data_IF_190443341631
#
_entry.id   IF_190443341631
#
_cell.length_a   1.000
_cell.length_b   1.000
_cell.length_c   1.000
_cell.angle_alpha   90.00
_cell.angle_beta   90.00
_cell.angle_gamma   90.00
#
_symmetry.space_group_name_H-M   'P 1'
#
loop_
_entity.id
_entity.type
_entity.pdbx_description
1 polymer ?
#
# COMPACT_ATOMS: atom_id res chain seq x y z
N UNK A 1 -72.61 15.09 3.19
CA UNK A 1 -71.12 15.85 2.31
C UNK A 1 -70.44 16.96 3.55
N UNK A 2 -69.96 17.17 3.94
CA UNK A 2 -68.33 15.39 4.04
C UNK A 2 -67.80 16.26 5.25
N UNK A 3 -66.78 15.05 5.64
CA UNK A 3 -65.86 15.01 7.12
C UNK A 3 -65.09 16.27 7.19
N UNK A 4 -64.62 16.45 9.01
CA UNK A 4 -63.25 17.47 9.30
C UNK A 4 -62.49 15.79 9.57
N UNK A 5 -61.57 16.39 10.27
CA UNK A 5 -60.26 17.70 10.01
C UNK A 5 -59.24 16.99 9.63
N UNK A 6 -57.94 17.78 9.72
CA UNK A 6 -56.27 17.78 10.12
C UNK A 6 -55.63 18.82 9.71
N UNK A 7 -55.05 18.73 10.87
CA UNK A 7 -53.71 19.91 11.09
C UNK A 7 -52.04 18.82 10.30
N UNK A 8 -51.11 19.18 9.97
CA UNK A 8 -49.98 19.10 10.01
C UNK A 8 -48.84 19.89 10.09
N UNK A 9 -47.69 19.55 10.79
CA UNK A 9 -46.53 20.75 11.56
C UNK A 9 -45.19 20.25 10.50
N UNK A 10 -44.79 21.64 10.41
CA UNK A 10 -42.96 21.69 10.25
C UNK A 10 -42.62 20.11 9.58
N UNK A 11 -42.03 20.38 8.56
CA UNK A 11 -40.24 19.76 8.25
C UNK A 11 -39.88 20.14 6.72
N UNK A 12 -38.88 20.60 6.49
CA UNK A 12 -37.46 20.28 5.38
C UNK A 12 -37.12 21.34 4.73
N UNK A 13 -35.93 21.78 5.38
CA UNK A 13 -34.72 22.42 5.02
C UNK A 13 -34.04 21.27 4.29
N UNK A 14 -34.07 21.17 3.58
CA UNK A 14 -33.66 20.63 2.43
C UNK A 14 -32.46 21.00 1.66
N UNK A 15 -31.07 20.74 2.93
CA UNK A 15 -30.07 20.86 2.64
C UNK A 15 -28.98 20.21 1.16
N UNK A 16 -28.85 20.64 0.44
CA UNK A 16 -28.22 20.19 -0.75
C UNK A 16 -27.20 19.75 -0.46
N UNK A 17 -27.05 18.32 -0.31
CA UNK A 17 -25.38 17.78 -0.35
C UNK A 17 -25.29 18.32 -1.79
N UNK A 18 -24.13 18.97 -1.78
CA UNK A 18 -22.83 18.86 -2.75
C UNK A 18 -22.33 17.39 -3.35
N UNK A 19 -22.94 16.87 -3.57
CA UNK A 19 -23.02 15.59 -4.35
C UNK A 19 -21.75 15.78 -5.49
N UNK A 20 -20.59 16.30 -5.18
CA UNK A 20 -19.36 16.11 -6.13
C UNK A 20 -19.81 14.83 -6.40
N UNK A 21 -20.08 14.00 -7.53
CA UNK A 21 -19.58 12.24 -7.80
C UNK A 21 -18.33 12.11 -7.87
N UNK A 22 -18.55 11.02 -6.68
CA UNK A 22 -16.52 10.48 -6.83
C UNK A 22 -16.95 9.80 -8.07
N UNK A 23 -15.59 10.36 -9.10
CA UNK A 23 -15.50 9.65 -10.14
C UNK A 23 -14.99 8.32 -10.45
N UNK A 24 -14.43 7.97 -9.33
CA UNK A 24 -14.20 6.64 -9.06
C UNK A 24 -14.12 6.00 -7.64
N UNK A 25 -15.06 4.83 -7.47
CA UNK A 25 -15.10 3.98 -6.32
C UNK A 25 -13.49 3.87 -5.71
N UNK A 26 -13.10 3.76 -3.96
CA UNK A 26 -12.10 3.70 -3.11
C UNK A 26 -11.34 2.25 -4.12
N UNK A 27 -12.05 1.47 -4.44
CA UNK A 27 -11.52 0.25 -5.01
C UNK A 27 -10.37 0.10 -6.48
N UNK A 28 -11.30 0.96 -7.41
CA UNK A 28 -10.63 1.55 -8.38
C UNK A 28 -10.03 2.31 -8.30
N UNK A 29 -9.69 3.44 -7.59
CA UNK A 29 -8.70 4.19 -6.72
C UNK A 29 -7.29 3.58 -6.26
N UNK A 30 -7.54 2.68 -5.54
CA UNK A 30 -6.48 1.49 -5.28
C UNK A 30 -5.49 1.49 -6.46
N UNK A 31 -6.71 0.31 -7.23
CA UNK A 31 -5.96 -0.43 -8.37
C UNK A 31 -5.54 1.16 -9.48
N UNK A 32 -6.01 2.21 -9.20
CA UNK A 32 -5.24 3.40 -10.26
C UNK A 32 -3.87 3.70 -9.70
N UNK A 33 -4.12 3.71 -8.32
CA UNK A 33 -2.53 3.77 -7.16
C UNK A 33 -1.62 2.68 -7.78
N UNK A 34 -2.02 1.80 -8.34
CA UNK A 34 -1.23 0.63 -8.13
C UNK A 34 -0.54 0.71 -9.65
N UNK A 35 -1.28 1.39 -10.85
CA UNK A 35 -0.87 1.81 -11.60
C UNK A 35 -0.31 2.97 -11.60
N UNK A 36 -0.41 3.86 -11.21
CA UNK A 36 0.50 5.11 -11.50
C UNK A 36 2.18 4.93 -10.82
N UNK A 37 2.04 4.02 -9.35
CA UNK A 37 3.42 3.55 -9.06
C UNK A 37 4.32 3.52 -9.80
N UNK A 38 3.72 2.01 -10.61
CA UNK A 38 5.33 1.80 -11.62
C UNK A 38 5.23 2.88 -12.80
N UNK A 39 4.13 3.25 -13.02
CA UNK A 39 3.99 4.42 -14.11
C UNK A 39 5.09 5.69 -13.80
N UNK A 40 5.01 6.08 -12.52
CA UNK A 40 6.27 7.09 -12.35
C UNK A 40 7.59 6.80 -12.74
N UNK A 41 8.04 7.68 -13.69
CA UNK A 41 9.37 7.61 -13.66
C UNK A 41 10.11 9.12 -13.77
N UNK A 42 11.66 9.36 -13.94
CA UNK A 42 12.45 7.85 -13.39
C UNK A 42 12.35 7.90 -12.05
N UNK A 43 12.64 6.28 -11.47
CA UNK A 43 12.20 5.91 -10.23
C UNK A 43 13.38 4.87 -9.76
N UNK A 44 14.44 5.38 -8.29
CA UNK A 44 15.39 4.38 -8.30
C UNK A 44 15.06 3.33 -7.87
N UNK A 45 15.34 2.17 -8.45
CA UNK A 45 14.61 0.31 -8.37
C UNK A 45 14.45 -0.48 -9.38
N UNK A 46 13.80 -1.50 -9.26
CA UNK A 46 13.12 -2.52 -9.88
C UNK A 46 13.03 -2.43 -11.19
N UNK A 47 11.69 -1.77 -11.40
CA UNK A 47 11.13 -1.76 -12.79
C UNK A 47 10.09 -0.41 -12.72
N UNK A 48 10.42 -0.03 -13.84
CA UNK A 48 9.18 1.63 -13.64
C UNK A 48 8.85 1.45 -15.59
N UNK A 49 8.35 2.95 -15.84
CA UNK A 49 8.32 2.99 -17.18
C UNK A 49 9.22 2.90 -18.46
N UNK A 50 10.20 3.18 -17.88
CA UNK A 50 11.31 3.36 -18.60
C UNK A 50 12.36 1.57 -18.74
N UNK A 51 12.01 0.71 -17.56
CA UNK A 51 12.83 0.00 -17.19
C UNK A 51 12.20 -1.49 -17.08
N UNK A 52 12.88 -2.74 -17.71
CA UNK A 52 12.17 -4.09 -17.40
C UNK A 52 13.56 -4.79 -16.49
N UNK A 53 13.53 -5.66 -15.87
CA UNK A 53 14.71 -6.59 -15.51
C UNK A 53 14.02 -8.28 -16.50
N UNK A 54 14.84 -8.85 -16.04
CA UNK A 54 14.61 -9.88 -17.67
C UNK A 54 13.83 -10.91 -16.96
N UNK A 55 13.35 -10.73 -15.75
CA UNK A 55 11.71 -11.99 -15.27
C UNK A 55 11.25 -11.13 -14.60
N UNK A 56 11.39 -9.77 -14.87
CA UNK A 56 10.02 -8.81 -14.07
C UNK A 56 10.09 -7.79 -14.84
N UNK A 57 8.72 -7.50 -15.43
CA UNK A 57 8.62 -5.90 -16.57
C UNK A 57 7.18 -5.63 -16.14
N UNK A 58 7.57 -4.55 -16.80
CA UNK A 58 6.05 -3.48 -16.73
C UNK A 58 5.27 -4.16 -16.92
N UNK A 59 4.50 -4.83 -17.97
CA UNK A 59 3.52 -5.24 -17.85
C UNK A 59 2.98 -6.36 -17.05
N UNK A 60 4.14 -6.88 -16.12
CA UNK A 60 3.90 -7.89 -15.14
C UNK A 60 2.98 -6.88 -13.69
N UNK A 61 3.12 -6.30 -13.91
CA UNK A 61 3.03 -4.71 -12.55
C UNK A 61 1.53 -4.09 -13.26
N UNK A 62 1.01 -4.39 -14.67
CA UNK A 62 -0.05 -3.59 -14.95
C UNK A 62 -1.49 -5.13 -14.76
N UNK A 63 -0.48 -6.40 -15.26
CA UNK A 63 -1.13 -7.64 -15.30
C UNK A 63 -1.71 -7.91 -13.67
N UNK A 64 -0.90 -7.39 -12.81
CA UNK A 64 -0.87 -7.87 -11.12
C UNK A 64 -1.93 -6.64 -10.76
N UNK A 65 -1.83 -5.38 -11.22
CA UNK A 65 -3.07 -4.56 -10.44
C UNK A 65 -4.35 -4.60 -10.63
N UNK A 66 -4.46 -5.24 -12.38
CA UNK A 66 -5.83 -5.53 -12.35
C UNK A 66 -6.25 -6.84 -11.56
N UNK A 67 -5.39 -8.03 -11.42
CA UNK A 67 -5.54 -8.94 -10.72
C UNK A 67 -6.50 -8.24 -9.75
N UNK A 68 -5.47 -7.99 -8.82
CA UNK A 68 -5.60 -7.89 -7.70
C UNK A 68 -6.99 -7.18 -7.39
N UNK A 69 -8.07 -6.79 -8.24
CA UNK A 69 -9.41 -6.03 -8.26
C UNK A 69 -10.04 -6.32 -7.63
N UNK A 70 -10.44 -7.39 -7.84
CA UNK A 70 -11.11 -8.68 -6.62
C UNK A 70 -10.74 -8.44 -5.54
N UNK A 71 -9.72 -8.49 -4.66
CA UNK A 71 -9.53 -8.43 -3.34
C UNK A 71 -9.55 -6.97 -2.98
N UNK A 72 -9.31 -5.81 -3.62
CA UNK A 72 -9.78 -4.58 -3.37
C UNK A 72 -10.89 -4.01 -3.42
N UNK A 73 -11.90 -4.62 -4.28
CA UNK A 73 -13.70 -4.68 -3.95
C UNK A 73 -14.28 -5.31 -3.09
N UNK A 74 -13.14 -6.64 -2.63
CA UNK A 74 -13.94 -6.89 -0.91
C UNK A 74 -13.58 -6.04 -0.02
N UNK A 75 -12.24 -5.54 -0.24
CA UNK A 75 -12.15 -4.77 0.96
C UNK A 75 -12.54 -3.66 0.93
N UNK A 76 -13.41 -2.83 -0.41
CA UNK A 76 -13.94 -1.63 -0.14
C UNK A 76 -15.84 -2.23 0.53
N UNK A 77 -16.37 -3.37 -0.18
CA UNK A 77 -17.51 -4.24 0.49
C UNK A 77 -17.93 -4.42 1.68
N UNK A 78 -16.55 -4.22 2.51
CA UNK A 78 -16.49 -4.67 4.47
C UNK A 78 -15.99 -5.89 4.55
N UNK A 79 -15.47 -6.19 3.82
CA UNK A 79 -14.25 -7.92 3.98
C UNK A 79 -13.46 -7.52 5.06
N UNK A 80 -13.41 -8.55 5.66
CA UNK A 80 -11.94 -8.60 6.28
C UNK A 80 -11.02 -8.37 6.25
N UNK A 81 -9.94 -7.93 7.00
CA UNK A 81 -8.63 -7.03 5.79
C UNK A 81 -7.85 -8.66 5.55
N UNK A 82 -7.71 -9.56 6.60
CA UNK A 82 -6.89 -10.75 5.73
C UNK A 82 -7.42 -11.31 4.39
N UNK A 83 -8.64 -11.53 4.43
CA UNK A 83 -9.19 -11.57 3.00
C UNK A 83 -9.20 -11.46 2.14
N UNK A 84 -9.26 -10.12 2.25
CA UNK A 84 -9.32 -9.03 1.20
C UNK A 84 -7.89 -9.01 0.78
N UNK A 85 -6.94 -9.02 1.39
CA UNK A 85 -5.53 -9.01 1.45
C UNK A 85 -4.60 -10.32 0.60
N UNK A 86 -5.36 -11.56 0.60
CA UNK A 86 -4.54 -13.16 0.37
C UNK A 86 -5.73 -12.77 -1.29
N UNK A 87 -7.15 -12.48 -1.52
CA UNK A 87 -7.40 -12.66 -2.77
C UNK A 87 -7.09 -11.39 -3.62
N UNK A 88 -6.88 -10.68 -2.85
CA UNK A 88 -5.61 -9.19 -3.61
C UNK A 88 -4.57 -9.66 -4.40
N UNK A 89 -3.41 -10.59 -3.56
CA UNK A 89 -2.07 -11.45 -3.98
C UNK A 89 -3.07 -12.38 -4.70
N UNK A 90 -3.79 -13.69 -4.39
CA UNK A 90 -4.18 -14.21 -5.65
C UNK A 90 -4.13 -13.88 -6.50
N UNK A 91 -5.00 -13.15 -6.88
CA UNK A 91 -5.51 -12.15 -7.99
C UNK A 91 -4.23 -11.77 -8.63
N UNK A 92 -3.38 -11.23 -8.11
CA UNK A 92 -1.67 -10.49 -8.84
C UNK A 92 -0.66 -11.36 -9.29
N UNK A 93 -1.10 -12.62 -8.56
CA UNK A 93 0.10 -13.70 -9.01
C UNK A 93 0.01 -14.28 -10.36
N UNK A 94 -1.42 -14.04 -10.72
CA UNK A 94 -1.94 -14.78 -12.16
C UNK A 94 -1.05 -14.21 -13.92
N UNK A 95 -0.05 -13.49 -13.47
CA UNK A 95 0.95 -13.07 -14.44
C UNK A 95 2.74 -14.11 -14.14
N UNK A 96 3.48 -13.70 -14.68
CA UNK A 96 4.83 -14.63 -14.74
C UNK A 96 6.14 -14.10 -14.20
N UNK A 97 5.84 -12.78 -13.40
CA UNK A 97 6.70 -12.47 -12.77
C UNK A 97 7.05 -12.36 -11.01
N UNK A 98 6.05 -12.86 -10.85
CA UNK A 98 5.96 -13.53 -9.50
C UNK A 98 5.28 -12.28 -8.36
N UNK A 99 6.28 -11.48 -7.84
CA UNK A 99 5.65 -10.65 -6.88
C UNK A 99 6.19 -9.33 -7.49
N UNK A 100 4.92 -8.62 -7.82
CA UNK A 100 4.89 -6.91 -8.04
C UNK A 100 4.74 -6.41 -7.10
N UNK A 101 3.55 -6.16 -6.42
CA UNK A 101 3.48 -5.40 -5.42
C UNK A 101 2.64 -5.67 -4.16
N UNK A 102 2.85 -7.07 -3.59
CA UNK A 102 2.54 -7.60 -2.33
C UNK A 102 2.85 -6.69 -0.90
N UNK A 103 3.72 -5.63 -0.73
CA UNK A 103 3.53 -4.69 0.09
C UNK A 103 2.70 -3.12 -0.15
N UNK A 104 2.57 -3.31 -1.53
CA UNK A 104 1.38 -1.81 -1.93
C UNK A 104 0.30 -2.74 -1.39
N UNK A 105 -0.13 -3.73 -1.80
CA UNK A 105 -1.50 -4.03 -1.32
C UNK A 105 -1.45 -4.23 0.17
N UNK A 106 -0.28 -4.34 0.91
CA UNK A 106 -0.45 -4.70 2.41
C UNK A 106 -1.02 -3.53 2.93
N UNK A 107 -0.65 -2.30 2.37
CA UNK A 107 -0.94 -0.71 2.92
C UNK A 107 -1.85 -0.43 1.76
N UNK A 108 -2.65 -0.47 0.96
CA UNK A 108 -3.59 -0.23 0.57
C UNK A 108 -4.94 -0.86 1.11
N UNK A 109 -4.99 -2.21 1.71
CA UNK A 109 -6.11 -3.18 1.55
C UNK A 109 -7.13 -2.38 3.20
N UNK A 110 -6.12 -1.88 4.26
CA UNK A 110 -6.81 -1.28 5.18
C UNK A 110 -7.10 0.48 5.23
N UNK A 111 -6.55 0.89 4.57
CA UNK A 111 -6.65 2.46 3.93
C UNK A 111 -8.46 2.26 2.82
N UNK A 112 -8.34 1.04 1.93
CA UNK A 112 -9.26 1.17 1.03
C UNK A 112 -10.62 0.59 2.07
N UNK A 113 -10.42 0.52 3.03
CA UNK A 113 -11.40 -0.60 4.48
C UNK A 113 -11.98 1.46 4.68
N UNK A 114 -11.03 1.91 5.15
CA UNK A 114 -10.95 3.20 5.85
C UNK A 114 -11.72 4.11 5.01
N UNK A 115 -11.48 4.40 3.42
CA UNK A 115 -12.05 4.91 2.90
C UNK A 115 -13.41 4.64 2.73
N UNK A 116 -13.69 3.49 2.24
CA UNK A 116 -15.48 3.13 1.78
C UNK A 116 -16.20 3.27 3.11
N UNK A 117 -15.05 3.16 4.40
CA UNK A 117 -16.22 3.85 5.64
C UNK A 117 -16.25 5.22 5.67
N UNK A 118 -15.30 6.08 4.97
CA UNK A 118 -15.66 7.68 4.87
C UNK A 118 -15.18 8.14 6.12
N UNK A 119 -13.76 7.06 6.38
CA UNK A 119 -13.01 7.51 7.40
C UNK A 119 -11.57 7.81 7.11
N UNK A 120 -11.03 7.79 5.88
CA UNK A 120 -10.09 8.01 5.37
C UNK A 120 -9.03 8.90 6.05
N UNK A 121 -8.33 8.78 7.28
CA UNK A 121 -7.78 9.71 8.16
C UNK A 121 -6.54 8.28 9.01
N UNK A 122 -5.40 8.48 9.54
CA UNK A 122 -4.83 8.03 10.62
C UNK A 122 -5.75 7.75 11.25
N UNK A 123 -6.20 8.34 12.19
CA UNK A 123 -7.15 7.32 13.66
C UNK A 123 -7.95 7.00 12.74
N UNK A 124 -8.91 6.48 11.36
CA UNK A 124 -9.19 5.53 10.88
C UNK A 124 -8.75 4.33 10.86
N UNK A 125 -7.54 4.34 9.98
CA UNK A 125 -6.86 3.40 9.52
C UNK A 125 -6.68 2.46 10.79
N UNK A 126 -6.11 3.31 11.28
CA UNK A 126 -5.77 2.68 12.82
C UNK A 126 -6.74 1.86 13.64
N UNK A 127 -8.10 2.35 13.54
CA UNK A 127 -9.13 1.35 13.96
C UNK A 127 -9.24 0.47 13.34
N UNK A 128 -8.64 0.84 11.91
CA UNK A 128 -9.44 -0.62 10.94
C UNK A 128 -8.31 -1.62 11.00
N UNK A 129 -6.82 -1.57 11.62
CA UNK A 129 -5.67 -2.57 11.55
C UNK A 129 -5.67 -3.09 12.98
N UNK A 130 -5.99 -1.99 14.47
CA UNK A 130 -6.28 -2.49 15.51
C UNK A 130 -7.59 -3.42 15.42
N UNK A 131 -8.77 -3.51 14.36
CA UNK A 131 -9.84 -4.42 14.76
C UNK A 131 -9.53 -5.76 14.13
N UNK A 132 -8.36 -6.02 13.45
CA UNK A 132 -8.15 -7.00 13.14
C UNK A 132 -8.35 -8.48 13.99
N UNK A 133 -7.93 -9.36 13.56
CA UNK A 133 -8.41 -10.69 14.47
C UNK A 133 -7.55 -11.91 13.69
N UNK A 134 -7.49 -13.11 14.33
CA UNK A 134 -6.64 -14.48 14.07
C UNK A 134 -7.00 -14.25 13.16
N UNK A 135 -8.35 -14.52 12.58
CA UNK A 135 -8.69 -15.06 11.08
C UNK A 135 -8.37 -14.01 9.88
N UNK A 136 -7.68 -12.76 10.51
CA UNK A 136 -7.11 -11.71 9.36
C UNK A 136 -5.63 -12.41 9.34
N UNK A 137 -5.00 -12.68 10.56
CA UNK A 137 -3.56 -13.62 10.37
C UNK A 137 -3.13 -14.67 9.64
N UNK A 138 -4.51 -15.72 9.60
CA UNK A 138 -4.27 -16.54 9.08
C UNK A 138 -4.75 -16.45 7.28
N UNK A 139 -5.37 -15.27 6.66
CA UNK A 139 -5.44 -15.27 5.45
C UNK A 139 -3.97 -14.36 4.99
N UNK A 140 -3.78 -13.56 5.65
CA UNK A 140 -2.15 -13.12 5.61
C UNK A 140 -1.16 -14.04 5.56
N UNK A 141 -0.76 -14.75 6.55
CA UNK A 141 0.13 -15.83 6.65
C UNK A 141 -0.56 -16.59 4.55
N UNK A 142 -1.33 -16.84 4.77
CA UNK A 142 -1.61 -17.87 3.20
C UNK A 142 -1.47 -16.76 1.58
N UNK A 143 -1.44 -15.97 2.08
CA UNK A 143 -0.64 -14.48 0.52
C UNK A 143 0.64 -15.15 0.63
N UNK A 144 0.98 -15.78 1.94
CA UNK A 144 2.81 -15.99 1.38
C UNK A 144 3.25 -17.28 0.46
N UNK A 145 2.18 -18.23 0.68
CA UNK A 145 1.79 -19.20 -0.20
C UNK A 145 1.64 -18.89 -2.05
N UNK A 146 1.04 -17.76 -1.89
CA UNK A 146 0.77 -17.20 -3.45
C UNK A 146 1.81 -16.96 -4.44
N UNK A 147 3.27 -16.09 -3.52
CA UNK A 147 4.46 -15.28 -4.23
C UNK A 147 5.25 -15.26 -2.97
N UNK A 148 6.96 -15.52 -3.60
CA UNK A 148 7.84 -15.15 -2.90
C UNK A 148 7.79 -13.63 -2.36
N UNK A 149 8.04 -13.79 -1.37
CA UNK A 149 8.22 -12.16 -0.38
C UNK A 149 9.66 -12.35 0.61
N UNK A 150 10.24 -11.55 0.12
CA UNK A 150 11.61 -10.94 0.70
C UNK A 150 11.42 -10.71 2.31
N UNK A 151 11.71 -11.79 3.53
CA UNK A 151 11.45 -11.09 4.86
C UNK A 151 12.97 -11.02 5.21
N UNK A 152 12.74 -10.64 6.43
CA UNK A 152 13.62 -10.97 7.64
C UNK A 152 13.74 -11.87 8.27
N UNK A 153 14.48 -12.48 9.26
CA UNK A 153 14.21 -13.49 9.76
C UNK A 153 13.86 -12.87 11.18
N UNK A 154 12.85 -13.56 11.73
CA UNK A 154 11.99 -13.98 12.39
C UNK A 154 12.80 -13.66 13.94
N UNK A 155 12.42 -13.22 15.32
CA UNK A 155 12.93 -12.98 16.51
C UNK A 155 13.09 -14.59 16.88
N UNK A 156 13.88 -14.24 17.81
CA UNK A 156 14.19 -15.86 18.30
C UNK A 156 13.37 -16.88 19.21
N UNK A 157 12.05 -16.02 19.67
CA UNK A 157 10.93 -16.79 20.54
C UNK A 157 9.79 -16.75 19.36
N UNK A 158 9.58 -16.68 18.05
CA UNK A 158 8.50 -16.23 17.47
C UNK A 158 8.81 -17.25 16.19
N UNK A 159 9.89 -18.04 16.41
CA UNK A 159 9.74 -18.98 14.91
C UNK A 159 8.63 -19.97 14.78
N UNK A 160 7.70 -20.23 15.51
CA UNK A 160 6.86 -20.69 15.32
C UNK A 160 5.77 -19.89 14.50
N UNK A 161 6.12 -18.13 14.18
CA UNK A 161 4.76 -17.19 13.52
C UNK A 161 5.91 -16.67 12.30
N UNK A 162 7.02 -17.48 12.28
CA UNK A 162 7.48 -17.24 10.62
C UNK A 162 6.63 -17.04 9.82
N UNK A 163 6.69 -16.17 9.12
CA UNK A 163 5.79 -15.95 7.75
C UNK A 163 5.79 -16.87 6.79
N UNK A 164 7.06 -16.82 6.53
CA UNK A 164 7.85 -17.71 5.67
C UNK A 164 7.27 -19.57 5.72
N UNK A 165 6.31 -19.97 6.65
CA UNK A 165 5.69 -20.90 6.99
C UNK A 165 4.18 -21.19 6.24
N UNK A 166 3.53 -20.15 5.92
CA UNK A 166 2.02 -20.00 5.50
C UNK A 166 1.70 -20.62 6.38
N UNK A 167 0.50 -21.61 5.39
CA UNK A 167 -0.34 -21.85 6.65
C UNK A 167 0.41 -22.87 7.61
N UNK A 168 0.75 -23.51 7.38
CA UNK A 168 1.94 -23.91 8.80
C UNK A 168 2.06 -23.42 10.42
N UNK A 169 1.62 -21.95 9.86
CA UNK A 169 1.87 -21.06 11.59
C UNK A 169 0.55 -20.86 11.46
N UNK A 170 -0.44 -21.48 11.14
CA UNK A 170 -1.63 -20.45 11.75
C UNK A 170 -2.15 -21.52 12.89
N UNK A 171 -2.09 -23.02 13.36
CA UNK A 171 -1.87 -23.52 14.38
C UNK A 171 -1.75 -22.41 15.46
N UNK A 172 -0.30 -21.97 15.28
CA UNK A 172 0.22 -21.50 16.42
C UNK A 172 -0.25 -19.95 17.02
N UNK A 173 -0.68 -19.46 15.35
CA UNK A 173 -1.65 -17.88 15.37
C UNK A 173 -2.97 -18.49 16.36
N UNK A 174 -3.51 -19.39 16.30
CA UNK A 174 -4.72 -19.44 16.93
C UNK A 174 -4.54 -19.84 18.46
N UNK A 175 -3.62 -21.00 18.10
CA UNK A 175 -3.14 -21.43 20.10
C UNK A 175 -2.87 -19.74 20.70
N UNK A 176 -1.91 -19.05 19.85
CA UNK A 176 -1.46 -17.92 20.91
C UNK A 176 -3.00 -16.69 20.70
N UNK A 177 -4.03 -16.86 19.82
CA UNK A 177 -4.54 -15.56 19.84
C UNK A 177 -4.06 -14.05 19.50
N UNK A 178 -2.67 -14.52 18.38
CA UNK A 178 -2.49 -13.40 17.62
C UNK A 178 -2.72 -12.93 16.37
N UNK A 179 -3.44 -11.81 16.68
CA UNK A 179 -4.03 -10.64 15.67
C UNK A 179 -3.20 -10.74 14.25
N UNK A 180 -3.94 -10.20 13.51
CA UNK A 180 -3.39 -9.71 12.03
C UNK A 180 -2.05 -8.16 12.67
N UNK A 181 -2.31 -7.17 13.86
CA UNK A 181 -2.05 -6.28 14.26
C UNK A 181 -1.07 -6.91 15.06
N UNK A 182 -1.51 -8.20 16.12
CA UNK A 182 -0.13 -8.00 16.51
C UNK A 182 0.91 -8.58 15.73
N UNK A 183 0.62 -9.37 14.66
CA UNK A 183 2.12 -9.77 13.82
C UNK A 183 2.59 -8.23 12.93
N UNK A 184 2.33 -7.28 12.89
CA UNK A 184 3.01 -6.34 12.25
C UNK A 184 3.45 -5.64 13.64
N UNK A 185 3.04 -5.80 14.51
CA UNK A 185 3.39 -4.68 15.77
C UNK A 185 4.89 -5.58 16.20
N UNK A 186 5.23 -6.70 16.21
CA UNK A 186 5.61 -7.95 16.56
C UNK A 186 6.96 -7.37 15.10
N UNK A 187 6.71 -7.29 14.17
CA UNK A 187 7.66 -7.14 13.31
C UNK A 187 8.37 -6.07 13.02
N UNK A 188 9.17 -5.60 14.22
CA UNK A 188 10.33 -4.67 14.07
C UNK A 188 11.31 -4.56 13.14
N UNK A 189 11.37 -3.24 12.64
CA UNK A 189 12.22 -2.77 11.53
C UNK A 189 11.79 -2.91 10.10
N UNK A 190 10.78 -3.65 10.01
CA UNK A 190 10.16 -3.59 8.92
C UNK A 190 8.80 -2.56 8.62
N UNK A 191 9.24 -1.71 7.71
CA UNK A 191 8.68 -0.30 7.18
C UNK A 191 7.07 -0.30 6.68
N UNK A 192 6.72 -1.38 6.60
CA UNK A 192 5.41 -1.58 5.97
C UNK A 192 4.82 -1.76 7.60
N UNK A 193 4.69 -2.67 8.46
CA UNK A 193 4.42 -3.03 9.94
C UNK A 193 4.49 -2.01 10.31
N UNK A 194 5.69 -0.78 10.74
CA UNK A 194 5.69 0.69 11.07
C UNK A 194 4.56 1.21 10.43
N UNK A 195 4.42 1.26 9.41
CA UNK A 195 2.82 2.22 8.73
C UNK A 195 1.85 1.80 9.62
N UNK A 196 1.20 0.61 9.80
CA UNK A 196 0.27 -0.20 10.37
C UNK A 196 0.15 0.02 11.97
N UNK A 197 1.32 0.10 13.13
CA UNK A 197 1.72 0.97 14.21
C UNK A 197 1.74 1.98 14.25
N UNK A 198 2.06 3.28 13.23
CA UNK A 198 2.19 4.61 13.88
C UNK A 198 0.66 4.86 12.70
N UNK A 199 -0.01 4.85 12.01
CA UNK A 199 -1.32 5.13 11.98
C UNK A 199 -0.85 5.65 10.04
N UNK A 200 -0.13 5.26 9.78
CA UNK A 200 0.10 5.37 8.26
C UNK A 200 0.68 7.07 8.04
N UNK A 201 1.86 7.21 8.57
CA UNK A 201 2.24 8.70 8.98
C UNK A 201 3.36 8.71 7.80
N UNK A 202 3.78 8.41 7.74
CA UNK A 202 4.43 8.17 6.27
C UNK A 202 3.61 8.16 4.59
N UNK A 203 2.55 7.32 4.65
CA UNK A 203 1.53 7.55 3.99
C UNK A 203 0.93 8.76 3.87
N UNK A 204 0.61 9.44 4.80
CA UNK A 204 -0.97 10.81 4.36
C UNK A 204 0.30 11.69 4.24
N UNK A 205 1.53 11.92 5.07
CA UNK A 205 2.63 12.94 4.62
C UNK A 205 3.00 13.14 3.29
N UNK A 206 3.25 11.72 2.48
CA UNK A 206 3.70 11.91 0.94
C UNK A 206 2.37 11.56 0.40
N UNK A 207 1.18 11.42 1.04
CA UNK A 207 0.33 11.81 0.30
C UNK A 207 -0.51 13.42 -0.16
N UNK A 208 0.21 14.25 1.04
CA UNK A 208 0.06 15.59 1.00
C UNK A 208 0.67 16.11 0.22
N UNK A 209 2.42 15.89 -0.29
CA UNK A 209 3.15 16.22 -1.03
C UNK A 209 2.76 15.83 -2.18
N UNK A 210 2.43 14.55 -2.90
CA UNK A 210 1.50 14.48 -4.25
C UNK A 210 0.46 15.52 -4.43
N UNK A 211 -0.57 15.55 -3.76
CA UNK A 211 -1.72 16.29 -3.91
C UNK A 211 -1.04 17.92 -4.12
N UNK A 212 -0.42 18.41 -3.28
CA UNK A 212 0.73 19.55 -3.11
C UNK A 212 1.57 19.85 -4.59
N UNK A 213 2.11 19.18 -5.03
CA UNK A 213 2.46 19.06 -6.24
C UNK A 213 1.58 19.31 -7.79
N UNK A 214 2.61 19.66 -8.82
CA UNK A 214 2.09 19.89 -9.89
C UNK A 214 2.44 19.21 -11.03
N UNK A 215 1.97 19.19 -11.98
CA UNK A 215 2.06 18.76 -13.50
C UNK A 215 1.56 16.74 -13.41
N UNK A 216 1.99 15.92 -14.36
CA UNK A 216 1.18 14.89 -14.44
C UNK A 216 1.38 13.94 -13.24
N UNK A 217 -0.11 13.02 -12.50
CA UNK A 217 0.68 12.53 -11.71
C UNK A 217 1.41 11.77 -11.20
N UNK A 218 1.96 10.98 -12.57
CA UNK A 218 3.47 10.13 -12.77
C UNK A 218 4.46 10.60 -12.28
N UNK A 219 4.82 11.89 -12.73
CA UNK A 219 5.43 12.75 -11.93
C UNK A 219 5.85 13.02 -10.39
N UNK A 220 4.59 13.57 -10.17
CA UNK A 220 4.35 13.41 -8.63
C UNK A 220 5.02 12.80 -8.00
N UNK A 221 3.99 11.55 -8.41
CA UNK A 221 4.19 9.95 -7.74
C UNK A 221 5.69 9.85 -8.13
N UNK A 222 6.60 9.61 -9.17
CA UNK A 222 7.95 9.45 -9.18
C UNK A 222 8.82 10.30 -7.38
N UNK A 223 8.56 11.93 -7.92
CA UNK A 223 9.35 12.43 -7.19
C UNK A 223 9.19 12.69 -5.58
N UNK A 224 7.81 12.25 -5.38
CA UNK A 224 7.42 11.79 -3.67
C UNK A 224 8.34 10.32 -3.65
N UNK A 225 8.08 9.30 -4.39
CA UNK A 225 9.31 8.31 -3.99
C UNK A 225 10.52 8.57 -3.83
N UNK A 226 11.47 9.68 -4.48
CA UNK A 226 12.80 10.17 -4.38
C UNK A 226 12.87 11.26 -3.26
N UNK A 227 11.83 11.61 -2.81
CA UNK A 227 11.79 12.56 -1.23
C UNK A 227 11.53 11.60 -0.11
N UNK A 228 10.65 10.45 -0.26
CA UNK A 228 10.51 9.40 1.18
C UNK A 228 11.66 9.04 1.11
N UNK A 229 12.20 8.27 -0.46
CA UNK A 229 13.67 7.54 0.13
C UNK A 229 14.46 8.28 0.19
N UNK A 230 14.80 9.75 0.25
CA UNK A 230 15.75 10.65 0.45
C UNK A 230 15.84 10.83 2.30
N UNK A 231 14.55 11.01 2.76
CA UNK A 231 14.28 11.15 4.36
C UNK A 231 13.95 10.28 4.92
N UNK A 232 13.75 8.84 4.88
CA UNK A 232 13.93 7.76 5.26
C UNK A 232 14.63 6.56 4.71
N UNK A 233 14.98 5.65 5.72
CA UNK A 233 15.82 4.50 5.24
C UNK A 233 15.04 3.50 4.84
N UNK A 234 15.19 2.57 3.89
CA UNK A 234 13.84 1.64 3.08
C UNK A 234 14.26 0.69 3.79
N UNK A 235 13.85 -0.46 4.09
CA UNK A 235 13.80 -1.64 5.25
C UNK A 235 13.76 -2.50 4.29
N UNK A 236 13.37 -2.94 3.18
CA UNK A 236 13.42 -3.81 2.24
C UNK A 236 15.37 -3.59 1.92
N UNK A 237 15.85 -2.78 1.26
CA UNK A 237 17.42 -2.05 1.27
C UNK A 237 18.46 -2.71 2.51
N UNK A 238 17.49 -2.78 3.47
CA UNK A 238 18.20 -2.80 4.69
C UNK A 238 18.41 -4.34 4.87
N UNK A 239 17.10 -5.09 4.70
CA UNK A 239 16.88 -6.20 5.09
C UNK A 239 17.81 -7.16 3.72
N UNK A 240 17.99 -6.54 2.74
CA UNK A 240 18.63 -7.31 1.72
C UNK A 240 20.16 -7.12 1.86
N UNK A 241 20.56 -5.83 1.77
CA UNK A 241 21.93 -5.30 2.15
C UNK A 241 22.62 -4.56 3.12
N UNK A 242 21.95 -4.34 4.32
CA UNK A 242 22.83 -4.50 5.29
C UNK A 242 22.27 -2.99 5.63
N UNK A 243 22.70 -2.33 6.79
CA UNK A 243 22.35 -1.09 7.32
C UNK A 243 22.66 0.02 6.78
N UNK A 244 24.60 -0.43 6.43
CA UNK A 244 25.42 0.91 5.55
C UNK A 244 24.83 0.71 4.29
N UNK A 245 24.04 0.27 3.64
CA UNK A 245 23.63 0.20 2.03
C UNK A 245 22.27 0.83 2.59
N UNK A 246 21.64 0.55 2.90
CA UNK A 246 20.15 1.43 3.14
C UNK A 246 20.67 3.01 3.90
N UNK A 247 21.47 3.44 4.50
CA UNK A 247 21.49 4.64 4.96
C UNK A 247 22.63 5.29 3.53
N UNK A 248 22.83 4.62 2.81
CA UNK A 248 23.93 5.28 1.52
C UNK A 248 23.00 5.11 0.11
N UNK A 249 21.87 4.74 -0.16
CA UNK A 249 20.71 4.60 -0.84
C UNK A 249 20.14 6.41 -0.42
N UNK A 250 19.66 6.19 0.74
CA UNK A 250 18.88 7.43 1.12
C UNK A 250 19.69 8.50 0.82
N UNK A 251 21.37 8.80 1.33
CA UNK A 251 22.06 9.70 1.07
C UNK A 251 22.31 10.06 -0.62
N UNK A 252 22.32 9.20 -1.34
CA UNK A 252 22.62 9.35 -3.02
C UNK A 252 21.35 9.72 -3.31
N UNK A 253 19.80 9.37 -3.13
CA UNK A 253 18.63 9.41 -3.35
C UNK A 253 18.24 10.93 -2.57
N UNK A 254 19.10 11.73 -1.36
CA UNK A 254 19.10 13.41 -1.29
C UNK A 254 19.70 13.82 -1.82
N UNK A 255 21.02 13.42 -2.35
CA UNK A 255 22.08 13.84 -3.58
C UNK A 255 21.09 14.42 -5.10
N UNK A 256 19.90 13.29 -5.37
CA UNK A 256 19.64 13.50 -6.52
C UNK A 256 18.10 14.35 -6.42
N UNK A 257 18.15 14.41 -5.54
CA UNK A 257 16.79 15.31 -5.19
C UNK A 257 16.13 16.31 -5.93
N UNK A 258 15.38 16.63 -6.58
CA UNK A 258 15.31 17.98 -7.07
C UNK A 258 16.30 18.19 -9.12
N UNK A 259 17.00 16.49 -9.02
CA UNK A 259 17.45 16.81 -10.61
C UNK A 259 16.99 15.26 -11.45
N UNK A 260 16.14 15.44 -12.09
CA UNK A 260 15.62 14.56 -13.04
C UNK A 260 16.42 13.21 -13.72
N UNK A 261 17.80 14.05 -14.01
CA UNK A 261 18.88 13.66 -15.05
C UNK A 261 19.48 12.32 -13.67
N UNK A 262 20.01 13.27 -12.90
CA UNK A 262 20.49 12.65 -12.02
C UNK A 262 19.71 11.22 -11.22
N UNK A 263 18.45 11.28 -11.15
CA UNK A 263 17.82 10.76 -10.79
C UNK A 263 17.69 9.42 -11.55
N UNK A 264 17.64 9.41 -12.59
CA UNK A 264 17.49 8.48 -13.79
C UNK A 264 18.90 7.72 -13.56
N UNK A 265 19.90 8.85 -13.55
CA UNK A 265 21.50 7.92 -13.79
C UNK A 265 21.17 6.88 -12.11
N UNK A 266 21.28 7.51 -11.20
CA UNK A 266 20.80 6.75 -9.49
C UNK A 266 20.11 5.63 -10.05
N UNK A 267 18.75 5.60 -10.76
CA UNK A 267 17.83 4.23 -10.81
C UNK A 267 18.88 3.36 -12.24
N UNK A 268 19.35 3.73 -12.68
CA UNK A 268 20.13 2.42 -13.29
C UNK A 268 21.34 1.98 -12.80
N UNK A 269 21.97 2.80 -11.58
CA UNK A 269 23.14 2.40 -10.09
C UNK A 269 22.44 1.25 -9.72
N UNK A 270 21.25 1.51 -9.11
CA UNK A 270 20.62 0.81 -8.76
C UNK A 270 20.08 -0.40 -9.11
N UNK A 271 19.35 -0.32 -10.61
CA UNK A 271 19.63 -1.70 -10.77
C UNK A 271 20.90 -2.14 -11.56
N UNK A 272 22.01 -2.02 -11.61
CA UNK A 272 23.41 -2.65 -11.56
C UNK A 272 23.70 -3.21 -10.29
N UNK A 273 23.38 -2.40 -9.70
CA UNK A 273 23.92 -2.92 -7.91
C UNK A 273 22.75 -3.55 -7.39
N UNK A 274 22.10 -4.11 -8.01
CA UNK A 274 20.76 -5.23 -7.38
C UNK A 274 20.02 -4.74 -6.14
N UNK A 275 19.81 -3.32 -6.08
CA UNK A 275 19.09 -2.55 -5.25
C UNK A 275 18.00 -1.64 -5.13
N UNK A 276 17.11 -2.47 -4.33
CA UNK A 276 15.52 -2.29 -5.19
C UNK A 276 14.73 -1.61 -3.31
N UNK A 277 14.50 -0.58 -3.18
CA UNK A 277 13.60 0.66 -2.30
C UNK A 277 12.36 0.16 -2.79
N UNK A 278 11.78 -0.89 -2.09
CA UNK A 278 10.49 -1.35 -2.67
C UNK A 278 9.79 -1.07 -1.53
N UNK A 279 10.26 -1.27 0.09
CA UNK A 279 9.27 -0.62 0.65
C UNK A 279 8.88 0.71 0.94
N UNK A 280 9.96 1.83 0.13
CA UNK A 280 9.55 2.98 -0.28
C UNK A 280 8.66 3.28 -1.45
N UNK A 281 8.58 2.33 -2.49
CA UNK A 281 7.43 2.41 -3.39
C UNK A 281 6.18 1.85 -2.56
N UNK A 282 6.48 0.53 -1.42
CA UNK A 282 4.83 0.17 -0.93
C UNK A 282 4.34 1.94 -0.79
N UNK A 283 4.90 2.76 0.13
CA UNK A 283 4.59 3.53 0.90
C UNK A 283 3.98 4.54 -0.43
N UNK A 284 4.93 5.08 -1.25
CA UNK A 284 4.46 6.23 -2.48
C UNK A 284 2.95 5.38 -2.76
N UNK A 285 2.51 4.02 -3.37
CA UNK A 285 2.07 3.32 -3.99
C UNK A 285 0.40 3.54 -3.04
N UNK A 286 0.64 3.36 -1.64
CA UNK A 286 -0.21 4.07 -0.43
C UNK A 286 -0.85 5.45 -0.43
N UNK A 287 0.67 5.92 -0.75
CA UNK A 287 0.22 8.10 -0.77
C UNK A 287 -0.33 8.06 -1.64
N UNK A 288 -0.37 7.41 -2.77
CA UNK A 288 -0.71 7.88 -4.24
C UNK A 288 -2.39 7.70 -4.20
N UNK A 289 -2.83 6.35 -3.80
CA UNK A 289 -4.56 5.94 -3.03
C UNK A 289 -5.11 7.26 -2.11
N UNK A 290 -4.32 7.83 -1.34
CA UNK A 290 -5.02 8.90 -0.54
C UNK A 290 -5.07 10.49 -1.24
N UNK A 291 -3.65 10.56 -1.97
CA UNK A 291 -4.12 11.36 -2.99
C UNK A 291 -4.87 11.45 -4.10
N UNK A 292 -4.96 10.39 -4.41
CA UNK A 292 -6.23 10.33 -5.55
C UNK A 292 -7.78 10.28 -4.54
N UNK A 293 -8.12 9.77 -3.56
CA UNK A 293 -9.05 10.08 -2.61
C UNK A 293 -9.37 11.74 -2.22
N UNK A 294 -8.48 11.97 -2.30
CA UNK A 294 -8.29 13.79 -1.87
C UNK A 294 -8.67 14.43 -2.89
N UNK A 295 -8.61 13.91 -4.19
CA UNK A 295 -9.12 14.93 -5.10
C UNK A 295 -7.51 15.36 -6.28
N UNK A 296 -6.54 14.52 -6.42
CA UNK A 296 -5.72 14.27 -7.52
C UNK A 296 -6.72 14.16 -8.58
N UNK A 297 -6.69 14.40 -9.33
CA UNK A 297 -7.05 14.21 -11.20
C UNK A 297 -6.02 13.86 -12.14
N UNK A 298 -6.62 13.03 -13.28
CA UNK A 298 -6.03 11.86 -13.89
C UNK A 298 -6.10 12.53 -15.23
#
# INVERSE_FOLDING_TARGET
>A
MTDDPTADDSAGDGAAEDGHERPRTPAENAQLALLLDVAGTPKPGNVDRARDLPDLRFEHFLAGAVGSGEGLRRAESGAPVGLAFERAVEGMRHQSGGNTQFGCLLLLVPLVRAAAAGELSSAGVTRVVESTTVADAADFYRAFEHVDVAVGDPPADAAALDVRRGSDAIPALRERGTTLYDVMAASEGDGNAEEWTDGFSRTFRTAAAILDDDGPVPDRVARAFVGLLADWEDSLVRTNHGPEAAAEVRRRAAEARGDPERVAELADEFVAEGVNPGTTADVVCAATFVALERGVEV
#
